data_IF_613170475159
#
_entry.id   IF_613170475159
#
_cell.length_a   1.000
_cell.length_b   1.000
_cell.length_c   1.000
_cell.angle_alpha   90.00
_cell.angle_beta   90.00
_cell.angle_gamma   90.00
#
_symmetry.space_group_name_H-M   'P 1'
#
loop_
_entity.id
_entity.type
_entity.pdbx_description
1 polymer ?
#
# COMPACT_ATOMS: atom_id res chain seq x y z
N UNK A 1 34.74 37.63 -30.05
CA UNK A 1 33.68 37.60 -30.97
C UNK A 1 32.16 36.77 -29.84
N UNK A 2 32.10 37.85 -29.45
CA UNK A 2 30.73 37.35 -28.46
C UNK A 2 29.23 37.78 -29.38
N UNK A 3 28.27 36.56 -29.18
CA UNK A 3 26.79 36.79 -29.82
C UNK A 3 25.96 36.59 -28.29
N UNK A 4 25.87 37.98 -27.96
CA UNK A 4 24.48 38.00 -27.23
C UNK A 4 23.24 37.65 -27.52
N UNK A 5 22.17 36.93 -26.86
CA UNK A 5 21.26 37.03 -27.28
C UNK A 5 20.50 37.93 -26.20
N UNK A 6 19.01 38.89 -26.88
CA UNK A 6 18.70 39.68 -25.91
C UNK A 6 17.82 39.07 -24.65
N UNK A 7 17.27 39.69 -23.61
CA UNK A 7 16.39 39.28 -22.96
C UNK A 7 15.54 40.86 -23.28
N UNK A 8 14.22 40.46 -23.68
CA UNK A 8 12.84 41.25 -23.80
C UNK A 8 11.96 41.23 -22.72
N UNK A 9 12.22 41.61 -21.72
CA UNK A 9 11.24 41.94 -20.34
C UNK A 9 10.15 42.90 -21.33
N UNK A 10 9.08 42.69 -21.54
CA UNK A 10 7.63 42.94 -21.96
C UNK A 10 6.89 43.33 -20.85
N UNK A 11 6.94 44.24 -20.23
CA UNK A 11 6.32 45.34 -19.22
C UNK A 11 4.75 45.16 -19.28
N UNK A 12 4.34 45.14 -18.30
CA UNK A 12 2.51 45.40 -17.74
C UNK A 12 1.83 46.67 -18.35
N UNK A 13 1.12 46.48 -18.81
CA UNK A 13 -0.04 47.79 -18.85
C UNK A 13 -0.62 47.52 -20.26
N UNK A 14 -1.20 46.99 -21.09
CA UNK A 14 -2.44 47.13 -22.14
C UNK A 14 -3.37 45.64 -22.04
N UNK A 15 -3.81 45.55 -21.40
CA UNK A 15 -4.65 44.28 -21.77
C UNK A 15 -5.78 44.42 -20.94
N UNK A 16 -6.57 45.16 -20.02
CA UNK A 16 -7.62 45.71 -19.85
C UNK A 16 -8.52 46.79 -19.91
N UNK A 17 -9.34 46.52 -20.69
CA UNK A 17 -10.58 46.91 -21.08
C UNK A 17 -11.40 46.63 -22.57
N UNK A 18 -12.53 45.33 -21.54
CA UNK A 18 -13.34 45.10 -22.78
C UNK A 18 -14.20 43.52 -21.93
N UNK A 19 -14.56 43.84 -20.58
CA UNK A 19 -15.75 42.74 -20.34
C UNK A 19 -16.83 43.58 -19.29
N UNK A 20 -17.66 44.14 -19.69
CA UNK A 20 -18.40 44.59 -18.90
C UNK A 20 -19.23 43.24 -17.87
N UNK A 21 -18.55 43.41 -16.70
CA UNK A 21 -19.37 42.45 -15.76
C UNK A 21 -20.65 42.87 -15.52
N UNK A 22 -21.56 42.52 -15.37
CA UNK A 22 -22.63 42.83 -14.82
C UNK A 22 -22.56 42.32 -13.67
N UNK A 23 -22.69 43.20 -12.61
CA UNK A 23 -22.84 42.76 -10.71
C UNK A 23 -23.89 42.55 -10.51
N UNK A 24 -24.14 41.35 -9.92
CA UNK A 24 -25.19 40.88 -9.19
C UNK A 24 -24.53 41.38 -7.96
N UNK A 25 -25.25 42.06 -7.55
CA UNK A 25 -25.48 43.00 -6.01
C UNK A 25 -26.30 42.06 -5.09
N UNK A 26 -25.23 40.99 -5.24
CA UNK A 26 -25.62 39.74 -3.93
C UNK A 26 -25.18 40.21 -2.99
N UNK A 27 -26.18 41.08 -1.75
CA UNK A 27 -26.05 41.19 -0.48
C UNK A 27 -25.41 40.18 0.25
N UNK A 28 -24.20 40.01 0.19
CA UNK A 28 -23.18 38.86 1.17
C UNK A 28 -23.94 39.38 2.16
N UNK A 29 -24.75 38.72 2.48
CA UNK A 29 -25.04 38.08 4.50
C UNK A 29 -23.54 38.03 4.86
N UNK A 30 -23.15 38.45 5.97
CA UNK A 30 -21.98 37.88 6.80
C UNK A 30 -22.73 36.47 7.06
N UNK A 31 -22.21 35.49 6.35
CA UNK A 31 -21.83 34.06 7.06
C UNK A 31 -21.07 33.95 7.72
N UNK A 32 -21.77 33.97 9.33
CA UNK A 32 -20.60 33.47 10.22
C UNK A 32 -20.46 32.49 9.76
N UNK A 33 -19.12 31.60 9.47
CA UNK A 33 -18.72 30.23 9.76
C UNK A 33 -19.07 29.96 11.04
N UNK A 34 -19.89 29.46 11.30
CA UNK A 34 -19.71 29.11 12.71
C UNK A 34 -18.81 27.75 12.61
N UNK A 35 -18.02 27.50 13.37
CA UNK A 35 -16.81 26.68 13.48
C UNK A 35 -17.67 25.65 13.22
N UNK A 36 -16.98 24.73 12.40
CA UNK A 36 -17.95 23.54 11.62
C UNK A 36 -17.16 22.35 12.97
N UNK A 37 -18.73 22.26 13.89
CA UNK A 37 -17.97 21.41 14.86
C UNK A 37 -17.46 20.22 13.80
N UNK A 38 -16.24 19.20 14.53
CA UNK A 38 -15.67 18.20 13.86
C UNK A 38 -15.96 17.69 13.60
N UNK A 39 -17.00 17.07 15.08
CA UNK A 39 -18.01 16.18 15.27
C UNK A 39 -19.64 16.79 14.59
N UNK A 40 -20.43 15.49 14.37
CA UNK A 40 -21.80 15.54 13.62
C UNK A 40 -22.52 15.67 15.31
N UNK A 41 -23.65 15.79 14.51
CA UNK A 41 -24.65 16.14 16.27
C UNK A 41 -24.53 14.71 17.19
N UNK A 42 -24.65 13.79 16.19
CA UNK A 42 -24.75 12.42 16.85
C UNK A 42 -23.76 12.15 17.30
N UNK A 43 -22.42 12.45 16.78
CA UNK A 43 -20.94 12.28 17.36
C UNK A 43 -20.93 12.67 18.75
N UNK A 44 -21.48 13.76 18.77
CA UNK A 44 -21.25 14.78 20.32
C UNK A 44 -21.86 14.25 21.00
N UNK A 45 -22.66 14.05 20.85
CA UNK A 45 -24.30 13.52 21.72
C UNK A 45 -23.38 12.08 21.93
N UNK A 46 -23.02 11.08 21.28
CA UNK A 46 -22.87 9.72 21.36
C UNK A 46 -21.58 10.09 22.72
N UNK A 47 -20.09 11.43 21.97
CA UNK A 47 -19.35 11.57 23.03
C UNK A 47 -19.45 11.70 24.94
N UNK A 48 -20.37 12.50 25.05
CA UNK A 48 -21.87 12.78 25.94
C UNK A 48 -22.08 11.65 26.47
N UNK A 49 -23.18 10.56 25.80
CA UNK A 49 -23.52 9.59 26.50
C UNK A 49 -21.85 8.72 27.35
N UNK A 50 -21.21 8.85 26.18
CA UNK A 50 -20.17 7.42 27.07
C UNK A 50 -19.34 8.34 28.16
N UNK A 51 -18.86 9.43 28.40
CA UNK A 51 -18.25 10.06 29.89
C UNK A 51 -19.78 10.40 30.71
N UNK A 52 -21.20 9.80 30.61
CA UNK A 52 -22.40 10.16 31.55
C UNK A 52 -22.27 8.68 32.06
N UNK A 53 -21.91 7.81 31.36
CA UNK A 53 -21.97 6.04 31.60
C UNK A 53 -20.41 5.77 32.38
N UNK A 54 -19.57 6.32 31.99
CA UNK A 54 -18.30 6.26 32.38
C UNK A 54 -18.50 6.59 34.13
N UNK A 55 -18.74 8.29 34.40
CA UNK A 55 -18.95 8.80 35.35
C UNK A 55 -20.18 7.86 36.26
N UNK A 56 -21.30 7.46 35.75
CA UNK A 56 -21.78 6.58 36.40
C UNK A 56 -21.05 5.18 36.96
N UNK A 57 -19.63 4.81 36.30
CA UNK A 57 -19.34 3.40 37.32
C UNK A 57 -20.10 2.27 36.36
N UNK A 58 -20.58 2.52 35.39
CA UNK A 58 -21.10 0.81 35.04
C UNK A 58 -20.47 0.44 34.22
N UNK A 59 -20.17 -1.01 34.58
CA UNK A 59 -19.27 -1.77 33.77
C UNK A 59 -19.81 -2.33 32.36
N UNK A 60 -18.75 -2.33 31.58
CA UNK A 60 -19.11 -2.57 29.87
C UNK A 60 -19.54 -4.47 30.23
N UNK A 61 -20.75 -5.02 29.23
CA UNK A 61 -21.26 -6.24 28.97
C UNK A 61 -19.80 -6.50 28.51
N UNK A 62 -19.73 -8.18 28.54
CA UNK A 62 -19.07 -8.77 28.41
C UNK A 62 -18.77 -9.09 27.00
N UNK A 63 -17.92 -8.96 25.71
CA UNK A 63 -18.20 -9.14 24.49
C UNK A 63 -16.89 -10.14 23.78
N UNK A 64 -15.87 -9.55 23.67
CA UNK A 64 -14.75 -10.39 23.08
C UNK A 64 -14.73 -11.94 23.76
N UNK A 65 -14.76 -11.88 25.06
CA UNK A 65 -14.53 -13.00 26.19
C UNK A 65 -15.44 -14.01 25.98
N UNK A 66 -16.83 -13.81 25.53
CA UNK A 66 -17.79 -14.72 25.63
C UNK A 66 -18.37 -14.62 24.13
N UNK A 67 -18.25 -13.98 23.17
CA UNK A 67 -18.79 -14.34 21.91
C UNK A 67 -17.84 -15.05 20.76
N UNK A 68 -18.88 -15.93 20.19
CA UNK A 68 -17.82 -17.37 19.92
C UNK A 68 -17.44 -17.17 18.56
N UNK A 69 -16.02 -17.69 18.42
CA UNK A 69 -15.74 -17.40 17.28
C UNK A 69 -16.34 -17.62 16.13
N UNK A 70 -16.31 -16.99 14.90
CA UNK A 70 -17.06 -16.86 13.36
C UNK A 70 -16.25 -16.51 12.90
N UNK A 71 -16.03 -17.12 11.47
CA UNK A 71 -15.38 -17.06 10.45
C UNK A 71 -14.89 -15.51 9.97
N UNK A 72 -16.40 -15.43 10.04
CA UNK A 72 -16.68 -13.42 9.91
C UNK A 72 -15.51 -12.75 10.39
N UNK A 73 -16.00 -12.41 12.09
CA UNK A 73 -14.61 -11.68 12.64
C UNK A 73 -13.57 -11.87 13.12
N UNK A 74 -13.28 -13.12 13.05
CA UNK A 74 -12.08 -14.20 13.14
C UNK A 74 -10.90 -13.74 12.09
N UNK A 75 -11.25 -14.06 10.57
CA UNK A 75 -11.23 -13.70 9.67
C UNK A 75 -11.10 -12.11 9.27
N UNK A 76 -11.40 -11.50 10.08
CA UNK A 76 -11.36 -9.90 10.17
C UNK A 76 -10.19 -9.46 11.10
N UNK A 77 -10.30 -10.13 12.12
CA UNK A 77 -9.05 -9.89 12.85
C UNK A 77 -7.61 -10.38 12.53
N UNK A 78 -7.83 -11.62 11.83
CA UNK A 78 -6.29 -12.11 11.17
C UNK A 78 -6.08 -11.00 10.15
N UNK A 79 -6.93 -10.57 9.31
CA UNK A 79 -6.45 -9.46 8.55
C UNK A 79 -5.84 -8.54 8.63
N UNK A 80 -6.53 -7.67 10.17
CA UNK A 80 -5.64 -6.84 10.69
C UNK A 80 -4.51 -7.14 11.61
N UNK A 81 -4.16 -8.24 12.06
CA UNK A 81 -3.16 -8.72 13.09
C UNK A 81 -2.07 -8.73 11.66
N UNK A 82 -2.64 -9.60 11.06
CA UNK A 82 -1.13 -9.65 9.22
C UNK A 82 -1.21 -8.68 8.62
N UNK A 83 -1.60 -7.34 8.84
CA UNK A 83 -1.54 -6.25 8.16
C UNK A 83 -0.26 -5.42 9.40
N UNK A 84 -1.01 -5.56 10.38
CA UNK A 84 0.14 -4.49 11.41
C UNK A 84 1.72 -5.69 11.75
N UNK A 85 1.67 -6.67 11.68
CA UNK A 85 2.71 -7.48 11.30
C UNK A 85 3.63 -7.15 10.31
N UNK A 86 3.42 -7.05 9.03
CA UNK A 86 3.72 -6.43 7.67
C UNK A 86 4.25 -5.31 8.16
N UNK A 87 3.60 -4.35 8.39
CA UNK A 87 3.63 -2.84 8.76
C UNK A 87 5.16 -3.00 10.04
N UNK A 88 4.82 -3.29 11.37
CA UNK A 88 5.99 -3.50 11.47
C UNK A 88 7.34 -3.92 11.00
N UNK A 89 7.21 -5.22 10.21
CA UNK A 89 8.40 -5.63 9.51
C UNK A 89 8.82 -4.80 8.65
N UNK A 90 7.93 -3.87 8.00
CA UNK A 90 8.40 -2.96 6.76
C UNK A 90 9.21 -1.52 7.52
N UNK A 91 8.90 -1.32 8.88
CA UNK A 91 9.13 -0.02 9.81
C UNK A 91 10.33 0.09 10.16
N UNK A 92 10.57 -2.02 10.80
CA UNK A 92 12.04 -2.00 11.29
C UNK A 92 12.52 -1.85 10.27
N UNK A 93 12.48 -2.73 8.74
CA UNK A 93 13.28 -3.12 7.36
C UNK A 93 13.46 -1.60 7.02
N UNK A 94 13.00 -0.46 7.25
CA UNK A 94 13.18 0.44 6.60
C UNK A 94 14.04 1.35 7.74
N UNK A 95 14.18 1.41 8.70
CA UNK A 95 15.11 1.29 9.97
C UNK A 95 16.48 0.82 9.74
N UNK A 96 16.33 -0.32 10.03
CA UNK A 96 17.56 -1.00 9.47
C UNK A 96 18.66 -0.65 8.46
N UNK A 97 17.89 -1.00 7.72
CA UNK A 97 17.99 -1.39 6.15
C UNK A 97 18.70 0.08 5.10
N UNK A 98 17.26 1.04 5.46
CA UNK A 98 17.24 2.13 5.04
C UNK A 98 18.08 3.60 5.50
N UNK A 99 17.83 3.36 6.85
CA UNK A 99 18.20 4.80 7.67
C UNK A 99 19.51 3.87 8.04
N UNK A 100 20.18 3.06 8.99
CA UNK A 100 21.41 2.40 9.53
C UNK A 100 22.27 1.91 8.30
N UNK A 101 21.35 1.76 7.08
CA UNK A 101 22.32 1.56 6.08
C UNK A 101 22.99 -0.18 6.10
N UNK A 102 22.58 -1.17 6.94
CA UNK A 102 23.33 -2.35 6.88
C UNK A 102 22.52 -2.60 5.56
N UNK A 103 23.22 -3.40 4.98
CA UNK A 103 23.24 -4.25 3.72
C UNK A 103 22.83 -5.68 4.01
N UNK A 104 21.80 -5.27 2.91
CA UNK A 104 20.26 -6.83 3.04
C UNK A 104 21.36 -8.07 3.09
N UNK A 105 21.90 -7.99 1.55
CA UNK A 105 22.72 -9.07 0.94
C UNK A 105 23.85 -9.49 2.02
N UNK A 106 24.34 -8.80 2.56
CA UNK A 106 25.20 -9.34 3.96
C UNK A 106 24.45 -9.67 4.98
N UNK A 107 23.28 -8.95 5.34
CA UNK A 107 22.35 -9.60 6.57
C UNK A 107 21.69 -11.07 5.76
N UNK A 108 21.32 -11.09 4.56
CA UNK A 108 20.89 -12.15 3.90
C UNK A 108 22.03 -13.60 3.69
N UNK A 109 23.23 -13.15 3.82
CA UNK A 109 24.24 -13.90 3.79
C UNK A 109 24.99 -14.63 5.15
N UNK A 110 24.10 -13.75 6.08
CA UNK A 110 24.64 -14.05 8.00
C UNK A 110 23.67 -15.48 7.80
N UNK A 111 22.17 -14.68 7.71
CA UNK A 111 21.14 -15.73 7.58
C UNK A 111 21.27 -17.36 6.84
N UNK A 112 21.84 -17.14 5.89
CA UNK A 112 22.01 -18.29 5.53
C UNK A 112 23.34 -19.16 5.91
N UNK A 113 24.42 -18.50 6.63
CA UNK A 113 25.49 -19.47 7.32
C UNK A 113 25.05 -19.87 8.59
N UNK A 114 24.17 -19.59 8.80
CA UNK A 114 23.32 -20.71 10.23
C UNK A 114 23.09 -21.94 9.40
N UNK A 115 22.95 -21.98 8.26
CA UNK A 115 23.22 -23.38 7.85
C UNK A 115 21.74 -23.77 8.21
N UNK A 116 20.62 -23.39 8.53
CA UNK A 116 19.51 -23.98 9.48
C UNK A 116 18.91 -25.10 8.63
N UNK A 117 18.01 -26.20 9.24
CA UNK A 117 17.53 -27.43 8.86
C UNK A 117 16.17 -26.73 7.55
N UNK A 118 16.33 -27.61 6.53
CA UNK A 118 15.25 -27.11 5.38
C UNK A 118 14.08 -27.16 5.56
N UNK A 119 13.59 -27.55 6.53
CA UNK A 119 11.86 -27.60 7.10
C UNK A 119 11.88 -26.19 8.23
N UNK A 120 12.71 -25.74 8.57
CA UNK A 120 12.88 -24.61 9.56
C UNK A 120 13.37 -23.06 8.34
N UNK A 121 13.77 -23.49 7.41
CA UNK A 121 14.23 -22.28 6.92
C UNK A 121 12.63 -22.25 5.28
N UNK A 122 12.24 -23.31 5.37
CA UNK A 122 10.90 -23.31 4.39
C UNK A 122 9.90 -22.88 5.41
N UNK A 123 9.83 -22.96 6.27
CA UNK A 123 8.77 -22.78 7.20
C UNK A 123 8.87 -20.77 7.48
N UNK A 124 9.78 -20.62 7.88
CA UNK A 124 10.04 -19.18 8.09
C UNK A 124 9.72 -18.31 6.64
N UNK A 125 10.33 -19.21 5.73
CA UNK A 125 9.40 -18.42 4.14
C UNK A 125 8.21 -18.57 3.88
N UNK A 126 7.24 -19.64 4.67
CA UNK A 126 5.93 -19.76 4.22
C UNK A 126 5.04 -18.35 5.45
N UNK A 127 5.62 -18.50 6.30
CA UNK A 127 5.45 -17.44 7.87
C UNK A 127 5.50 -15.43 6.99
N UNK A 128 6.90 -15.87 6.12
CA UNK A 128 6.70 -14.45 5.44
C UNK A 128 5.54 -14.62 4.28
N UNK A 129 5.53 -15.44 3.41
CA UNK A 129 4.94 -15.37 2.20
C UNK A 129 3.09 -15.66 3.00
N UNK A 130 2.81 -15.92 3.43
CA UNK A 130 1.34 -16.49 3.82
C UNK A 130 0.83 -14.84 4.00
N UNK A 131 1.00 -13.98 5.32
CA UNK A 131 1.09 -12.88 5.52
C UNK A 131 0.41 -12.05 3.95
N UNK A 132 1.22 -12.00 3.21
CA UNK A 132 1.74 -11.00 2.30
C UNK A 132 -0.10 -11.56 1.50
N UNK A 133 0.46 -12.98 0.72
CA UNK A 133 -0.97 -13.53 0.01
C UNK A 133 -2.33 -13.33 0.46
N UNK A 134 -2.61 -14.12 1.56
CA UNK A 134 -3.48 -13.27 2.18
C UNK A 134 -4.30 -12.59 2.45
N UNK A 135 -3.67 -11.24 2.99
CA UNK A 135 -3.94 -9.40 3.00
C UNK A 135 -4.44 -9.05 1.34
N UNK A 136 -3.49 -9.57 0.87
CA UNK A 136 -3.76 -9.29 -0.59
C UNK A 136 -5.25 -9.82 -0.93
N UNK A 137 -5.45 -11.09 -0.94
CA UNK A 137 -7.21 -11.83 -1.47
C UNK A 137 -7.73 -11.17 -0.34
N UNK A 138 -7.81 -11.07 0.73
CA UNK A 138 -8.74 -10.79 1.66
C UNK A 138 -9.18 -9.39 1.64
N UNK A 139 -8.15 -8.39 1.44
CA UNK A 139 -8.46 -7.43 0.91
C UNK A 139 -9.04 -6.99 -0.07
N UNK A 140 -8.84 -7.60 -1.70
CA UNK A 140 -10.00 -7.96 -2.90
C UNK A 140 -11.25 -8.35 -2.48
N UNK A 141 -11.67 -9.11 -1.49
CA UNK A 141 -12.65 -9.82 -0.66
C UNK A 141 -13.45 -8.38 -0.06
N UNK A 142 -12.53 -7.74 0.49
CA UNK A 142 -13.24 -6.56 1.59
C UNK A 142 -13.72 -5.18 0.84
N UNK A 143 -12.74 -5.19 -0.71
CA UNK A 143 -13.13 -4.08 -1.74
C UNK A 143 -14.51 -4.64 -2.18
N UNK A 144 -14.67 -5.69 -2.50
CA UNK A 144 -15.71 -6.48 -3.17
C UNK A 144 -17.22 -6.39 -1.73
N UNK A 145 -17.04 -6.07 -0.44
CA UNK A 145 -17.79 -6.14 0.68
C UNK A 145 -18.30 -4.48 0.49
N UNK A 146 -17.22 -3.68 0.27
CA UNK A 146 -17.63 -2.11 -0.15
C UNK A 146 -18.09 -1.35 -1.30
N UNK A 147 -18.36 -2.57 -2.24
CA UNK A 147 -19.02 -2.20 -3.35
C UNK A 147 -20.35 -3.60 -2.99
N UNK A 148 -20.78 -3.69 -2.07
CA UNK A 148 -21.75 -4.35 -1.62
C UNK A 148 -22.20 -5.82 -2.36
N UNK A 149 -20.77 -6.32 -2.70
CA UNK A 149 -20.90 -7.86 -3.22
C UNK A 149 -20.48 -8.94 -2.79
N UNK A 150 -21.56 -9.97 -2.80
CA UNK A 150 -20.94 -10.87 -2.18
C UNK A 150 -21.20 -11.18 -0.82
N UNK A 151 -22.04 -9.80 -0.43
CA UNK A 151 -22.68 -9.73 1.06
C UNK A 151 -23.41 -10.59 1.99
N UNK A 152 -24.02 -11.53 1.04
CA UNK A 152 -25.01 -12.58 1.30
C UNK A 152 -24.05 -13.90 2.42
N UNK A 153 -24.51 -13.90 3.50
CA UNK A 153 -24.10 -15.10 4.46
C UNK A 153 -23.45 -15.87 3.32
N UNK A 154 -23.98 -16.88 2.55
CA UNK A 154 -23.15 -17.88 1.94
C UNK A 154 -22.44 -17.27 0.80
N UNK A 155 -21.95 -16.20 0.53
CA UNK A 155 -21.00 -15.62 -0.35
C UNK A 155 -19.88 -15.35 0.90
N UNK A 156 -20.11 -14.73 1.69
CA UNK A 156 -19.48 -14.36 2.71
C UNK A 156 -18.42 -16.38 3.35
N UNK A 157 -18.94 -16.89 3.57
CA UNK A 157 -18.42 -18.67 3.67
C UNK A 157 -17.77 -18.39 2.42
N UNK A 158 -18.37 -18.81 1.50
CA UNK A 158 -17.71 -19.35 0.56
C UNK A 158 -15.87 -18.89 0.02
N UNK A 159 -16.36 -17.23 0.02
CA UNK A 159 -15.41 -16.42 0.00
C UNK A 159 -14.33 -16.41 0.74
N UNK A 160 -14.92 -16.66 2.02
CA UNK A 160 -13.43 -16.72 3.13
C UNK A 160 -12.91 -17.74 3.28
N UNK A 161 -13.20 -18.86 2.86
CA UNK A 161 -13.04 -20.58 2.85
C UNK A 161 -11.74 -20.35 1.43
N UNK A 162 -12.28 -19.46 0.44
CA UNK A 162 -11.39 -19.90 -0.89
C UNK A 162 -10.45 -18.69 -0.66
N UNK A 163 -10.44 -17.54 0.19
CA UNK A 163 -9.42 -17.18 0.32
C UNK A 163 -8.50 -18.00 1.02
N UNK A 164 -8.83 -18.47 2.15
CA UNK A 164 -8.24 -19.03 3.65
C UNK A 164 -7.12 -20.51 2.47
N UNK A 165 -7.92 -20.89 1.51
CA UNK A 165 -7.44 -22.35 0.88
C UNK A 165 -6.37 -21.80 -0.50
N UNK A 166 -6.66 -20.35 -1.30
CA UNK A 166 -5.90 -19.87 -2.50
C UNK A 166 -4.67 -19.46 -1.47
N UNK A 167 -4.38 -18.96 -0.47
CA UNK A 167 -3.57 -17.82 0.10
C UNK A 167 -2.49 -19.20 0.78
N UNK A 168 -2.79 -20.15 1.34
CA UNK A 168 -2.28 -21.33 1.93
C UNK A 168 -1.64 -21.78 0.77
N UNK A 169 -2.74 -22.35 -0.39
CA UNK A 169 -2.17 -22.88 -1.72
C UNK A 169 -0.61 -22.04 -2.36
N UNK A 170 -0.97 -20.88 -2.62
CA UNK A 170 -0.17 -20.01 -3.21
C UNK A 170 1.38 -19.96 -2.36
N UNK A 171 1.47 -19.86 -1.33
CA UNK A 171 2.57 -19.48 -0.65
C UNK A 171 3.26 -20.44 -0.32
N UNK A 172 2.65 -21.65 -0.36
CA UNK A 172 3.21 -23.08 -0.27
C UNK A 172 3.75 -23.25 -1.67
N UNK A 173 2.94 -22.67 -2.58
CA UNK A 173 3.97 -22.41 -4.41
C UNK A 173 5.10 -22.04 -4.45
N UNK A 174 4.63 -20.68 -3.81
CA UNK A 174 6.30 -19.86 -3.67
C UNK A 174 7.78 -20.13 -2.76
N UNK A 175 7.24 -21.44 -1.46
CA UNK A 175 8.38 -22.00 -1.15
C UNK A 175 8.66 -23.42 -2.04
N UNK A 176 7.65 -24.28 -2.11
CA UNK A 176 8.06 -24.94 -3.29
C UNK A 176 8.80 -24.88 -4.38
N UNK A 177 8.32 -23.47 -5.11
CA UNK A 177 9.67 -22.97 -6.11
C UNK A 177 10.94 -22.09 -5.62
N UNK A 178 10.79 -21.96 -4.41
CA UNK A 178 12.05 -21.57 -3.53
C UNK A 178 13.14 -22.01 -3.91
N UNK A 179 14.47 -21.91 -4.95
CA UNK A 179 15.54 -22.75 -4.59
C UNK A 179 16.00 -22.81 -3.98
N UNK A 180 16.41 -23.17 -3.03
CA UNK A 180 17.43 -24.00 -1.98
C UNK A 180 18.72 -24.20 -2.38
N UNK A 181 19.60 -22.87 -2.54
CA UNK A 181 21.14 -22.79 -2.69
C UNK A 181 22.06 -23.35 -1.49
N UNK A 182 22.70 -24.70 -1.54
CA UNK A 182 23.57 -24.55 -0.81
C UNK A 182 24.87 -23.52 -0.97
N UNK A 183 25.88 -22.98 0.28
CA UNK A 183 26.81 -21.84 0.43
C UNK A 183 27.65 -21.91 -0.72
N UNK A 184 28.03 -23.26 -1.32
CA UNK A 184 28.60 -23.54 -2.43
C UNK A 184 27.56 -23.18 -4.05
N UNK A 185 26.46 -23.57 -4.01
CA UNK A 185 25.67 -23.05 -5.06
C UNK A 185 25.59 -21.38 -4.71
N UNK A 186 25.14 -21.26 -3.95
CA UNK A 186 24.74 -19.86 -3.63
C UNK A 186 26.17 -18.48 -4.22
N UNK A 187 26.86 -19.20 -3.89
CA UNK A 187 28.52 -18.53 -4.66
C UNK A 187 28.73 -18.62 -5.78
N UNK A 188 28.33 -19.88 -6.23
CA UNK A 188 28.79 -20.09 -7.79
C UNK A 188 27.37 -19.09 -8.56
N UNK A 189 25.94 -19.02 -8.02
CA UNK A 189 25.33 -18.39 -9.01
C UNK A 189 25.48 -17.32 -9.06
N UNK A 190 26.06 -16.65 -7.57
CA UNK A 190 26.65 -15.13 -7.72
C UNK A 190 27.71 -14.58 -8.08
N UNK A 191 28.76 -15.42 -8.67
CA UNK A 191 29.59 -15.27 -9.22
C UNK A 191 29.11 -15.44 -11.00
N UNK A 192 28.14 -16.39 -11.22
CA UNK A 192 27.88 -16.59 -12.57
C UNK A 192 26.95 -15.34 -12.85
N UNK A 193 25.77 -15.00 -12.20
CA UNK A 193 24.95 -13.77 -12.34
C UNK A 193 25.74 -11.83 -12.51
N UNK A 194 26.91 -12.00 -11.51
CA UNK A 194 28.29 -11.48 -11.45
C UNK A 194 28.94 -11.20 -12.90
N UNK A 195 29.17 -12.07 -13.54
CA UNK A 195 29.66 -12.32 -14.95
C UNK A 195 28.62 -12.15 -16.07
N UNK A 196 28.00 -12.40 -15.72
CA UNK A 196 27.07 -12.40 -16.98
C UNK A 196 26.42 -10.53 -16.64
N UNK A 197 25.97 -10.47 -16.13
CA UNK A 197 25.93 -8.87 -15.69
C UNK A 197 26.84 -7.74 -16.34
N UNK A 198 28.06 -8.23 -15.95
CA UNK A 198 29.68 -7.87 -16.87
C UNK A 198 29.34 -8.18 -18.28
N UNK A 199 29.23 -8.98 -18.81
CA UNK A 199 29.07 -9.48 -20.20
C UNK A 199 27.92 -8.32 -20.64
N UNK A 200 26.40 -8.12 -19.98
CA UNK A 200 25.22 -7.50 -20.60
C UNK A 200 25.61 -5.89 -20.15
N UNK A 201 26.95 -5.33 -19.26
CA UNK A 201 27.08 -4.04 -19.55
C UNK A 201 28.13 -3.91 -20.71
N UNK A 202 28.49 -5.02 -21.55
CA UNK A 202 29.01 -4.73 -22.39
C UNK A 202 28.71 -4.69 -23.89
N UNK A 203 27.67 -5.58 -23.70
CA UNK A 203 26.42 -5.92 -25.02
C UNK A 203 25.31 -5.34 -25.23
N UNK A 204 25.42 -4.05 -24.39
CA UNK A 204 24.65 -2.66 -24.35
C UNK A 204 24.58 -2.33 -25.58
N UNK A 205 25.32 -2.24 -26.64
CA UNK A 205 25.16 -1.91 -27.91
C UNK A 205 24.27 -2.81 -28.67
N UNK A 206 22.88 -3.34 -28.80
CA UNK A 206 21.97 -3.57 -29.63
C UNK A 206 20.69 -3.57 -29.44
N UNK A 207 19.88 -3.11 -30.21
CA UNK A 207 18.62 -2.61 -30.14
C UNK A 207 17.57 -3.19 -29.42
N UNK A 208 16.38 -2.94 -29.07
CA UNK A 208 14.74 -3.04 -28.44
C UNK A 208 13.89 -3.42 -29.76
N UNK A 209 13.46 -4.06 -30.03
CA UNK A 209 12.14 -4.49 -30.45
C UNK A 209 10.69 -4.78 -29.77
N UNK A 210 9.83 -4.12 -30.54
CA UNK A 210 8.85 -4.00 -29.63
C UNK A 210 7.56 -5.23 -29.24
N UNK A 211 7.06 -5.58 -28.22
CA UNK A 211 6.41 -6.66 -27.56
C UNK A 211 5.47 -6.68 -28.78
N UNK A 212 4.98 -8.49 -28.93
CA UNK A 212 3.71 -8.96 -29.31
C UNK A 212 2.79 -8.83 -28.58
N UNK A 213 1.36 -8.52 -28.93
CA UNK A 213 -0.07 -8.50 -28.04
C UNK A 213 -0.29 -9.77 -28.31
N UNK A 214 -1.01 -10.13 -26.77
CA UNK A 214 -1.75 -10.92 -26.48
C UNK A 214 -3.21 -11.21 -26.12
N UNK A 215 -4.10 -11.99 -26.92
CA UNK A 215 -5.38 -11.75 -26.77
C UNK A 215 -6.45 -13.12 -25.58
N UNK A 216 -6.81 -12.58 -24.49
CA UNK A 216 -7.36 -14.17 -23.59
C UNK A 216 -8.85 -13.45 -24.08
N UNK A 217 -9.58 -14.90 -24.46
CA UNK A 217 -10.51 -15.12 -24.17
C UNK A 217 -10.91 -16.25 -23.25
N UNK A 218 -11.76 -15.92 -22.25
CA UNK A 218 -12.32 -16.80 -21.41
C UNK A 218 -13.88 -16.83 -21.46
N UNK A 219 -14.60 -17.86 -21.67
CA UNK A 219 -15.93 -17.60 -21.59
C UNK A 219 -16.49 -18.67 -19.99
N UNK A 220 -17.29 -17.68 -19.59
CA UNK A 220 -17.08 -18.04 -17.93
C UNK A 220 -18.96 -18.76 -18.03
N UNK A 221 -19.84 -19.72 -17.40
CA UNK A 221 -20.37 -20.52 -17.38
C UNK A 221 -21.13 -20.33 -15.64
N UNK A 222 -22.49 -19.68 -15.50
CA UNK A 222 -22.54 -19.54 -14.08
C UNK A 222 -23.06 -21.08 -13.94
N UNK A 223 -22.79 -21.21 -12.46
CA UNK A 223 -23.24 -22.45 -11.36
C UNK A 223 -24.10 -21.70 -10.62
N UNK A 224 -25.58 -22.17 -10.35
CA UNK A 224 -26.51 -22.10 -9.30
C UNK A 224 -26.26 -23.16 -8.52
N UNK A 225 -25.98 -22.64 -7.09
CA UNK A 225 -26.59 -23.49 -6.13
C UNK A 225 -27.14 -22.66 -4.96
N UNK A 226 -28.30 -22.98 -4.72
CA UNK A 226 -29.06 -22.73 -3.71
C UNK A 226 -28.68 -22.85 -2.16
N UNK A 227 -28.57 -21.86 -1.33
CA UNK A 227 -28.63 -21.84 0.05
C UNK A 227 -29.17 -20.96 0.76
N UNK A 228 -30.20 -21.01 1.74
CA UNK A 228 -30.93 -20.12 2.64
C UNK A 228 -30.36 -20.39 3.85
N UNK A 229 -29.47 -19.29 4.51
CA UNK A 229 -29.15 -18.44 5.41
C UNK A 229 -29.39 -17.26 5.50
N UNK A 230 -30.45 -17.16 6.90
CA UNK A 230 -30.75 -15.51 6.91
C UNK A 230 -30.22 -14.47 7.44
N UNK A 231 -30.27 -13.60 6.99
CA UNK A 231 -29.84 -12.10 6.87
C UNK A 231 -30.33 -11.89 8.94
N UNK A 232 -29.70 -11.18 9.32
CA UNK A 232 -30.48 -10.65 10.67
C UNK A 232 -31.55 -9.41 10.69
N UNK A 233 -32.77 -9.15 10.74
CA UNK A 233 -33.91 -8.48 10.81
C UNK A 233 -33.40 -7.26 10.42
N UNK A 234 -32.38 -6.37 11.22
CA UNK A 234 -31.70 -5.18 10.74
C UNK A 234 -30.88 -5.25 9.74
N UNK A 235 -30.25 -6.03 9.53
CA UNK A 235 -29.65 -6.28 8.14
C UNK A 235 -30.25 -6.20 6.88
N UNK A 236 -31.45 -7.12 6.93
CA UNK A 236 -32.27 -7.53 5.66
C UNK A 236 -33.07 -6.01 5.61
N UNK A 237 -33.69 -5.93 6.65
CA UNK A 237 -34.21 -4.52 6.11
C UNK A 237 -33.07 -3.16 5.69
N UNK A 238 -31.82 -3.10 6.29
CA UNK A 238 -30.76 -2.08 5.95
C UNK A 238 -30.90 -2.63 3.98
N UNK A 239 -30.77 -3.38 4.08
CA UNK A 239 -30.38 -4.50 2.18
C UNK A 239 -31.63 -4.06 1.44
N UNK A 240 -32.86 -3.93 1.80
CA UNK A 240 -33.90 -3.99 1.62
C UNK A 240 -34.16 -2.64 1.29
N UNK A 241 -33.72 -1.45 1.88
CA UNK A 241 -34.12 0.11 1.77
C UNK A 241 -32.82 0.38 0.76
N UNK A 242 -31.74 -0.47 0.83
CA UNK A 242 -30.50 0.26 -0.18
C UNK A 242 -31.47 -0.56 -1.79
N UNK A 243 -31.72 -1.66 -1.86
CA UNK A 243 -32.08 -2.13 -3.04
C UNK A 243 -33.12 -1.85 -3.64
N UNK A 244 -33.99 -1.06 -2.92
CA UNK A 244 -35.52 -0.21 -3.06
C UNK A 244 -34.78 1.28 -3.23
N UNK A 245 -34.00 2.07 -2.67
CA UNK A 245 -33.01 3.29 -3.80
C UNK A 245 -32.38 2.93 -5.24
N UNK A 246 -31.87 1.61 -5.12
CA UNK A 246 -30.81 1.58 -6.22
C UNK A 246 -32.13 1.49 -7.52
N UNK A 247 -33.34 0.76 -7.11
CA UNK A 247 -34.28 0.46 -8.31
C UNK A 247 -35.29 2.00 -8.65
N UNK A 248 -35.20 2.90 -7.64
CA UNK A 248 -35.98 3.73 -7.51
C UNK A 248 -35.17 4.92 -8.54
N UNK A 249 -33.78 4.77 -9.11
CA UNK A 249 -32.64 5.14 -10.17
C UNK A 249 -32.64 6.39 -9.37
N UNK A 250 -32.59 6.28 -8.08
CA UNK A 250 -32.30 7.79 -7.26
C UNK A 250 -31.11 8.27 -7.66
N UNK A 251 -30.74 9.84 -7.90
CA UNK A 251 -29.53 9.95 -8.04
C UNK A 251 -28.94 10.35 -6.42
N UNK A 252 -27.38 9.52 -6.40
CA UNK A 252 -26.55 9.71 -5.40
C UNK A 252 -26.40 11.11 -5.09
N UNK A 253 -26.47 11.19 -3.62
CA UNK A 253 -26.19 12.88 -3.23
C UNK A 253 -25.07 13.64 -3.86
N UNK A 254 -24.56 14.12 -3.89
CA UNK A 254 -23.08 14.92 -4.32
C UNK A 254 -22.13 14.37 -3.63
N UNK A 255 -21.43 13.76 -3.99
CA UNK A 255 -20.48 13.10 -2.98
C UNK A 255 -19.08 13.29 -2.82
N UNK A 256 -18.41 14.21 -4.15
CA UNK A 256 -16.97 14.92 -3.55
C UNK A 256 -16.52 16.03 -4.25
N UNK A 257 -17.48 16.09 -5.50
CA UNK A 257 -17.18 17.41 -6.47
C UNK A 257 -17.72 18.68 -5.56
N UNK A 258 -18.74 18.83 -4.46
CA UNK A 258 -19.24 19.64 -3.76
C UNK A 258 -18.22 20.06 -2.51
N UNK A 259 -17.81 19.59 -2.13
CA UNK A 259 -16.81 19.40 -0.83
C UNK A 259 -15.54 20.11 -1.30
N UNK A 260 -15.29 21.31 -0.20
CA UNK A 260 -14.03 21.67 -0.09
C UNK A 260 -13.05 21.01 0.53
N UNK A 261 -11.80 20.51 -0.72
CA UNK A 261 -10.96 19.70 -0.16
C UNK A 261 -10.15 20.01 1.60
N UNK A 262 -10.11 19.07 2.39
CA UNK A 262 -9.65 19.34 3.67
C UNK A 262 -8.86 18.39 4.61
N UNK A 263 -7.78 18.15 4.56
CA UNK A 263 -6.57 17.30 5.23
C UNK A 263 -7.29 16.08 5.63
N UNK A 264 -7.69 16.56 6.22
CA UNK A 264 -8.63 14.85 7.25
C UNK A 264 -8.58 13.80 6.17
N UNK A 265 -9.81 14.05 5.29
CA UNK A 265 -10.31 13.45 4.31
C UNK A 265 -9.15 13.01 2.94
N UNK A 266 -8.40 14.23 2.72
CA UNK A 266 -6.99 14.14 1.64
C UNK A 266 -6.35 12.84 2.39
N UNK A 267 -6.01 13.30 3.04
CA UNK A 267 -4.77 11.77 3.90
C UNK A 267 -5.49 10.66 3.67
N UNK A 268 -6.57 11.08 4.55
CA UNK A 268 -7.47 9.50 4.46
C UNK A 268 -7.39 8.43 2.86
N UNK A 269 -7.89 9.41 2.19
CA UNK A 269 -7.27 9.31 0.55
C UNK A 269 -6.62 8.70 0.28
N UNK A 270 -5.56 9.10 0.20
CA UNK A 270 -3.87 9.05 -0.43
C UNK A 270 -3.49 8.10 0.72
N UNK A 271 -3.99 7.83 1.58
CA UNK A 271 -3.48 6.66 2.62
C UNK A 271 -3.81 5.46 1.54
N UNK A 272 -5.47 5.30 1.51
CA UNK A 272 -6.13 4.00 0.55
C UNK A 272 -5.73 3.90 -0.28
N UNK A 273 -5.34 5.02 -1.56
CA UNK A 273 -4.77 5.02 -2.64
C UNK A 273 -3.43 4.92 -2.64
N UNK A 274 -2.63 4.86 -1.92
CA UNK A 274 -1.29 4.27 -1.96
C UNK A 274 -1.30 2.58 -1.50
N UNK A 275 -1.87 2.67 -0.65
CA UNK A 275 -2.04 0.78 -0.05
C UNK A 275 -2.82 0.40 -1.25
N UNK A 276 -3.54 0.64 -1.96
CA UNK A 276 -3.40 -0.15 -3.51
C UNK A 276 -2.80 -0.42 -4.35
N UNK A 277 -1.72 0.84 -4.13
CA UNK A 277 -0.98 1.00 -5.29
C UNK A 277 -0.34 0.06 -4.71
N UNK A 278 0.05 0.13 -3.18
CA UNK A 278 1.45 -0.99 -2.98
C UNK A 278 0.86 -2.32 -3.08
N UNK A 279 0.20 -2.76 -2.29
CA UNK A 279 -0.93 -4.20 -2.41
C UNK A 279 -0.93 -4.51 -4.48
N UNK A 280 -1.11 -3.84 -5.00
CA UNK A 280 -0.99 -4.35 -6.67
C UNK A 280 0.54 -4.26 -6.84
N UNK A 281 1.53 -4.01 -6.40
CA UNK A 281 2.81 -4.16 -6.95
C UNK A 281 3.03 -5.07 -6.23
N UNK A 282 3.00 -5.47 -4.97
CA UNK A 282 2.93 -6.27 -4.21
C UNK A 282 2.50 -7.81 -5.01
N UNK A 283 1.20 -7.95 -5.32
CA UNK A 283 0.65 -8.95 -6.12
C UNK A 283 1.62 -9.33 -7.49
N UNK A 284 2.13 -8.25 -8.13
CA UNK A 284 3.16 -8.47 -9.14
C UNK A 284 4.26 -8.90 -8.61
N UNK A 285 4.46 -8.28 -7.53
CA UNK A 285 6.03 -8.76 -7.11
C UNK A 285 5.80 -10.42 -6.54
N UNK A 286 5.05 -10.56 -5.75
CA UNK A 286 4.58 -12.42 -5.53
C UNK A 286 4.48 -13.20 -6.80
N UNK A 287 3.30 -12.79 -7.56
CA UNK A 287 3.63 -13.42 -9.51
C UNK A 287 4.53 -13.76 -9.97
N UNK A 288 6.00 -12.24 -10.08
CA UNK A 288 6.75 -12.20 -11.47
C UNK A 288 8.41 -13.16 -10.04
N UNK A 289 8.22 -12.94 -9.06
CA UNK A 289 9.66 -13.31 -8.49
C UNK A 289 9.11 -14.42 -7.54
N UNK A 290 8.18 -14.63 -7.27
CA UNK A 290 7.45 -15.87 -5.94
C UNK A 290 7.37 -17.07 -7.00
N UNK A 291 6.02 -16.86 -7.80
CA UNK A 291 5.64 -17.52 -8.81
C UNK A 291 6.68 -18.01 -10.02
N UNK A 292 6.52 -17.64 -11.11
CA UNK A 292 7.80 -17.19 -11.92
C UNK A 292 8.88 -17.68 -11.88
N UNK A 293 9.41 -16.96 -10.15
CA UNK A 293 10.74 -17.45 -9.79
C UNK A 293 11.58 -16.70 -10.51
N UNK A 294 11.57 -15.41 -11.23
CA UNK A 294 12.20 -14.64 -11.07
C UNK A 294 13.44 -13.91 -10.48
N UNK A 295 14.47 -13.97 -10.68
CA UNK A 295 15.93 -13.40 -9.94
C UNK A 295 15.38 -12.17 -9.76
N UNK A 296 15.15 -11.90 -8.57
CA UNK A 296 15.05 -10.46 -7.53
C UNK A 296 16.35 -9.57 -7.89
N UNK A 297 17.99 -9.85 -7.48
CA UNK A 297 19.17 -9.82 -7.77
C UNK A 297 19.17 -9.63 -8.97
N UNK A 298 18.98 -10.27 -10.25
CA UNK A 298 19.05 -10.28 -11.45
C UNK A 298 18.51 -9.34 -12.09
N UNK A 299 16.74 -8.93 -11.68
CA UNK A 299 15.79 -7.68 -12.42
C UNK A 299 16.12 -6.52 -11.64
N UNK A 300 17.40 -6.31 -10.01
CA UNK A 300 17.81 -5.29 -10.06
C UNK A 300 19.08 -4.83 -10.65
N UNK A 301 19.95 -5.61 -11.05
CA UNK A 301 21.02 -5.73 -11.52
C UNK A 301 20.74 -5.42 -13.24
N UNK A 302 19.59 -5.94 -13.59
CA UNK A 302 18.79 -5.65 -15.39
C UNK A 302 18.61 -3.96 -14.99
N UNK A 303 18.10 -3.48 -13.71
CA UNK A 303 17.56 -2.32 -13.88
C UNK A 303 18.73 -1.45 -13.75
N UNK A 304 19.68 -1.53 -12.99
CA UNK A 304 20.94 -0.76 -12.40
C UNK A 304 21.77 -0.35 -13.83
N UNK A 305 21.66 -1.38 -14.90
CA UNK A 305 22.46 -1.24 -16.11
C UNK A 305 21.72 -0.62 -17.07
N UNK A 306 20.66 -0.01 -17.04
CA UNK A 306 20.31 1.10 -17.83
C UNK A 306 21.11 2.25 -17.42
N UNK A 307 21.56 2.27 -16.61
CA UNK A 307 22.65 3.48 -16.43
C UNK A 307 21.52 5.27 -16.68
N UNK A 308 20.25 4.75 -15.63
CA UNK A 308 19.72 6.06 -15.81
C UNK A 308 20.21 7.33 -15.46
N UNK A 309 19.81 8.39 -15.37
CA UNK A 309 20.21 9.99 -14.97
C UNK A 309 20.01 9.58 -13.61
N UNK A 310 21.12 10.05 -12.70
CA UNK A 310 20.70 9.80 -11.11
C UNK A 310 19.43 10.66 -10.54
N UNK A 311 18.70 11.79 -10.89
CA UNK A 311 17.65 12.28 -10.62
C UNK A 311 16.80 11.32 -11.33
N UNK A 312 16.91 10.29 -12.21
CA UNK A 312 15.74 9.85 -12.24
C UNK A 312 15.98 8.47 -11.65
N UNK A 313 16.86 8.05 -11.27
CA UNK A 313 17.16 6.69 -9.96
C UNK A 313 16.63 7.31 -8.63
N UNK A 314 16.91 8.33 -8.15
CA UNK A 314 16.59 9.03 -6.85
C UNK A 314 14.98 9.27 -6.85
N UNK A 315 14.55 9.57 -8.00
CA UNK A 315 12.86 10.07 -8.03
C UNK A 315 12.33 8.69 -8.35
N UNK A 316 13.16 7.70 -8.09
CA UNK A 316 11.86 5.91 -8.44
C UNK A 316 12.30 5.47 -7.03
N UNK A 317 13.38 5.96 -6.45
CA UNK A 317 13.92 5.15 -5.24
C UNK A 317 13.09 6.29 -4.40
N UNK A 318 12.57 7.34 -4.20
CA UNK A 318 11.63 7.82 -3.80
C UNK A 318 10.02 7.63 -3.78
N UNK A 319 9.55 7.91 -5.15
CA UNK A 319 8.20 7.17 -5.47
C UNK A 319 7.91 5.52 -4.62
N UNK A 320 9.16 4.58 -4.81
CA UNK A 320 8.68 3.57 -4.20
C UNK A 320 8.47 3.51 -2.36
N UNK A 321 9.47 4.38 -1.82
CA UNK A 321 10.02 4.62 -0.33
C UNK A 321 8.98 5.28 0.11
N UNK A 322 8.69 6.67 -0.28
CA UNK A 322 7.58 7.42 -0.08
C UNK A 322 5.97 6.72 0.80
N UNK A 323 5.36 5.82 -0.22
CA UNK A 323 4.46 5.34 0.33
C UNK A 323 4.10 4.76 1.14
N UNK A 324 5.43 3.51 1.12
CA UNK A 324 5.37 2.65 2.10
C UNK A 324 5.75 3.34 4.19
N UNK A 325 6.75 4.53 4.24
CA UNK A 325 6.81 5.52 5.02
C UNK A 325 5.44 6.29 5.36
N UNK A 326 5.43 7.10 4.13
CA UNK A 326 3.40 7.59 5.03
C UNK A 326 2.41 6.48 5.42
N UNK A 327 2.22 5.44 4.38
CA UNK A 327 1.35 4.38 4.74
C UNK A 327 1.75 4.01 6.09
N UNK A 328 2.75 3.51 6.66
CA UNK A 328 3.27 3.10 8.10
C UNK A 328 3.19 4.21 9.16
N UNK A 329 3.16 5.67 8.93
CA UNK A 329 3.40 6.57 9.80
C UNK A 329 1.95 7.30 9.94
N UNK A 330 1.02 7.10 8.81
CA UNK A 330 -0.85 7.71 8.77
C UNK A 330 -1.06 6.12 9.46
N UNK A 331 -0.77 5.04 9.81
CA UNK A 331 -1.08 4.13 9.97
C UNK A 331 -1.45 4.18 11.43
N UNK A 332 -0.09 4.47 12.03
CA UNK A 332 0.20 4.79 13.76
C UNK A 332 -0.66 6.02 13.71
N UNK A 333 -0.46 6.61 13.26
CA UNK A 333 -1.68 8.52 13.87
C UNK A 333 -2.88 7.62 13.14
N UNK A 334 -3.62 6.80 12.63
CA UNK A 334 -5.01 5.75 12.47
C UNK A 334 -5.21 4.80 13.82
N UNK A 335 -4.63 4.44 14.38
CA UNK A 335 -4.01 3.24 15.26
C UNK A 335 -4.29 4.82 17.06
N UNK A 336 -3.76 5.62 16.80
CA UNK A 336 -4.00 6.51 17.97
C UNK A 336 -5.35 6.96 17.76
N UNK A 337 -5.86 7.18 16.40
CA UNK A 337 -7.43 7.56 16.91
C UNK A 337 -8.43 6.49 17.13
N UNK A 338 -8.13 5.37 16.57
CA UNK A 338 -8.63 4.21 17.09
C UNK A 338 -8.78 3.96 18.69
N UNK A 339 -7.53 4.74 19.56
CA UNK A 339 -7.28 4.77 20.61
C UNK A 339 -8.01 5.87 21.37
N UNK A 340 -9.00 6.67 20.52
CA UNK A 340 -9.28 8.16 20.68
C UNK A 340 -8.34 9.52 21.12
N UNK A 341 -7.04 9.06 20.92
CA UNK A 341 -5.86 10.00 21.13
C UNK A 341 -5.91 11.26 19.70
N UNK A 342 -5.70 12.25 20.00
CA UNK A 342 -5.33 13.18 19.32
C UNK A 342 -6.80 13.54 18.05
N UNK A 343 -7.60 13.10 18.34
CA UNK A 343 -8.98 13.20 18.00
C UNK A 343 -9.53 14.86 17.97
N UNK A 344 -9.26 15.27 18.58
CA UNK A 344 -9.29 17.17 19.01
C UNK A 344 -8.60 17.59 17.45
N UNK A 345 -9.49 19.08 16.23
CA UNK A 345 -8.99 19.58 15.46
C UNK A 345 -7.74 19.84 15.53
N UNK A 346 -7.30 20.63 16.07
CA UNK A 346 -5.76 20.84 15.69
C UNK A 346 -5.23 20.03 16.10
N UNK A 347 -5.07 18.88 17.17
CA UNK A 347 -4.06 17.59 16.78
C UNK A 347 -4.39 16.61 15.74
N UNK A 348 -5.21 16.72 15.24
CA UNK A 348 -5.69 16.10 13.62
C UNK A 348 -5.22 16.67 12.77
N UNK A 349 -4.83 18.26 12.62
CA UNK A 349 -3.81 18.98 11.60
C UNK A 349 -2.76 18.89 12.00
N UNK A 350 -2.31 18.88 13.28
CA UNK A 350 -0.94 18.77 13.66
C UNK A 350 -0.25 17.54 12.99
N UNK A 351 -1.30 16.44 14.15
CA UNK A 351 -0.43 15.16 13.49
C UNK A 351 -0.10 15.02 11.65
N UNK A 352 -1.31 15.44 11.08
CA UNK A 352 -1.43 15.81 9.99
C UNK A 352 -0.40 15.60 9.08
N UNK A 353 0.20 17.59 9.05
CA UNK A 353 1.50 17.92 8.59
C UNK A 353 2.88 17.20 9.12
N UNK A 354 2.39 16.78 10.54
CA UNK A 354 4.10 15.73 11.20
C UNK A 354 4.05 14.66 9.96
N UNK A 355 2.84 14.13 9.80
CA UNK A 355 3.31 12.62 9.08
C UNK A 355 3.45 12.97 7.89
N UNK A 356 3.11 13.95 6.72
CA UNK A 356 3.84 14.52 5.37
C UNK A 356 4.98 14.45 5.88
N UNK A 357 5.68 15.81 6.83
CA UNK A 357 6.95 16.19 6.93
C UNK A 357 7.58 14.79 7.05
N UNK A 358 7.43 14.11 8.05
CA UNK A 358 8.37 13.06 8.17
C UNK A 358 8.30 11.77 7.39
N UNK A 359 7.20 11.85 6.77
CA UNK A 359 7.35 10.89 5.50
C UNK A 359 7.77 11.24 4.38
N UNK A 360 8.07 12.66 4.48
CA UNK A 360 8.81 13.11 2.80
C UNK A 360 10.31 12.88 3.42
N UNK A 361 11.07 13.14 4.80
CA UNK A 361 12.25 13.50 5.00
C UNK A 361 12.69 12.49 5.47
N UNK A 362 12.35 11.27 5.96
CA UNK A 362 12.64 9.62 5.95
C UNK A 362 12.88 9.16 4.58
N UNK A 363 11.80 9.30 3.62
CA UNK A 363 12.46 8.67 2.43
C UNK A 363 13.26 9.28 1.62
N UNK A 364 13.64 10.82 1.54
CA UNK A 364 14.75 11.63 1.17
C UNK A 364 16.08 10.75 1.74
N UNK A 365 16.19 10.89 3.12
CA UNK A 365 17.16 10.18 4.15
C UNK A 365 17.40 8.99 3.26
N UNK A 366 16.47 8.21 2.90
CA UNK A 366 16.66 6.72 2.06
C UNK A 366 17.56 6.92 0.96
N UNK A 367 17.05 7.41 0.11
CA UNK A 367 17.71 8.11 -1.28
C UNK A 367 18.73 8.50 -0.74
N UNK A 368 19.25 9.44 -0.06
CA UNK A 368 20.52 10.24 0.16
C UNK A 368 21.46 9.13 0.75
N UNK A 369 21.14 7.90 1.44
CA UNK A 369 21.69 6.54 2.25
C UNK A 369 21.91 5.42 0.98
N UNK A 370 21.08 5.95 0.18
CA UNK A 370 21.76 4.78 -0.90
C UNK A 370 22.71 4.67 -2.03
N UNK A 371 23.63 3.99 -1.63
CA UNK A 371 24.77 3.90 -2.53
C UNK A 371 24.47 3.96 -3.76
N UNK A 372 25.05 4.68 -4.21
CA UNK A 372 25.34 4.93 -6.18
C UNK A 372 26.40 4.70 -6.29
N UNK A 373 26.36 3.14 -7.47
CA UNK A 373 27.66 2.80 -7.73
C UNK A 373 27.75 3.41 -8.84
N UNK A 374 28.66 3.64 -9.08
CA UNK A 374 29.10 3.77 -10.98
C UNK A 374 29.15 2.61 -11.34
N UNK A 375 29.18 2.33 -12.95
CA UNK A 375 29.29 1.49 -13.54
C UNK A 375 30.98 0.87 -13.51
N UNK A 376 31.74 1.71 -13.38
CA UNK A 376 33.05 1.23 -12.98
C UNK A 376 33.12 0.61 -11.11
N UNK A 377 32.41 1.47 -10.19
CA UNK A 377 32.33 0.90 -9.10
C UNK A 377 31.41 -0.48 -9.11
N UNK A 378 30.78 -0.12 -10.04
CA UNK A 378 29.67 -2.03 -9.79
C UNK A 378 30.73 -2.82 -10.40
N UNK A 379 31.28 -2.72 -11.78
CA UNK A 379 32.12 -3.70 -12.14
C UNK A 379 33.74 -4.37 -11.22
N UNK A 380 34.01 -3.20 -10.63
CA UNK A 380 34.96 -3.59 -9.25
C UNK A 380 34.41 -4.70 -8.20
N UNK A 381 33.65 -4.02 -7.94
CA UNK A 381 32.65 -4.54 -6.59
C UNK A 381 32.56 -6.36 -7.17
N UNK A 382 31.93 -6.44 -8.13
CA UNK A 382 31.62 -7.63 -9.03
C UNK A 382 33.20 -8.40 -9.12
N UNK A 383 34.16 -7.63 -9.83
CA UNK A 383 35.40 -8.18 -9.69
C UNK A 383 36.39 -8.67 -8.89
N UNK A 384 35.88 -8.04 -7.66
CA UNK A 384 36.80 -8.21 -5.83
C UNK A 384 35.37 -9.16 -5.28
N UNK A 385 34.60 -9.80 -5.59
CA UNK A 385 33.53 -10.73 -5.37
C UNK A 385 33.82 -12.00 -5.97
N UNK A 386 34.01 -12.13 -7.40
CA UNK A 386 34.38 -13.41 -7.82
C UNK A 386 36.18 -13.63 -7.97
N UNK A 387 36.79 -12.58 -7.35
CA UNK A 387 37.71 -13.32 -6.84
C UNK A 387 38.42 -13.74 -5.30
N UNK A 388 37.18 -13.24 -4.55
CA UNK A 388 37.09 -14.48 -3.68
C UNK A 388 36.50 -15.50 -3.42
#
# INVERSE_FOLDING_TARGET
>A
MLLKLPIFLCSSRQFFRAIAFVRPQQRLLPVRLSSTAAKTPVQEFGFEYLKRQMNLGRPLSPHLQIYKPQLTWVMSGVHRILACIMSGALLVGVFVFGICSVDFTSFAERLNSWNLWRPVTNSVKFVIAFPIVYHILNGIRFMAFDMAKGTELASVYRSGYLVIGLSTLISLLIVANSKHLTKEQFQQKYKKEANKSLELIQTQCVSISAPKQVRPQQRLLPVRLSSTAAKTPVQEFGFEYLKRQMNLGRPLSPHLQIYKPQLTWVMSGVHRILACIMSGALLVGVFVFGICSVDFTSFAERLNSWNLWRPVTNSVKFVIAFPIVYHILNGIRFMAFDMAKGTELASVYRSGYLVIGLSTLISLLIVANSKHLTKEQFQQKYKKEVNK
#
